data_IF_539989843752
#
_entry.id   IF_539989843752
#
_cell.length_a   1.000
_cell.length_b   1.000
_cell.length_c   1.000
_cell.angle_alpha   90.00
_cell.angle_beta   90.00
_cell.angle_gamma   90.00
#
_symmetry.space_group_name_H-M   'P 1'
#
loop_
_entity.id
_entity.type
_entity.pdbx_description
1 polymer ?
#
# COMPACT_ATOMS: atom_id res chain seq x y z
N UNK A 1 -15.01 7.38 1.33
CA UNK A 1 -14.06 5.57 1.54
C UNK A 1 -12.89 5.53 1.44
N UNK A 2 -12.05 5.36 1.76
CA UNK A 2 -10.77 5.04 1.12
C UNK A 2 -10.43 3.42 1.66
N UNK A 3 -10.00 3.00 0.15
CA UNK A 3 -9.88 1.58 0.36
C UNK A 3 -8.19 1.41 0.27
N UNK A 4 -7.68 0.60 0.91
CA UNK A 4 -6.02 0.18 0.64
C UNK A 4 -6.06 -1.56 0.54
N UNK A 5 -5.15 -1.57 -0.57
CA UNK A 5 -4.85 -2.89 -1.01
C UNK A 5 -3.43 -2.78 -0.74
N UNK A 6 -2.92 -3.85 0.37
CA UNK A 6 -1.81 -4.27 0.67
C UNK A 6 -0.93 -5.40 0.00
N UNK A 7 -0.42 -5.40 -0.86
CA UNK A 7 -0.12 -7.36 -2.00
C UNK A 7 1.32 -7.19 -1.46
N UNK A 8 1.83 -7.96 -2.05
CA UNK A 8 2.71 -9.21 -2.21
C UNK A 8 4.37 -7.69 -2.69
N UNK A 9 3.97 -7.15 -3.13
CA UNK A 9 4.76 -6.05 -4.42
C UNK A 9 3.96 -4.51 -4.51
N UNK A 10 3.33 -4.74 -4.50
CA UNK A 10 2.23 -3.03 -4.63
C UNK A 10 1.48 -2.54 -3.65
N UNK A 11 1.42 -2.14 -3.12
CA UNK A 11 0.44 -0.71 -1.96
C UNK A 11 -0.30 -0.43 -3.21
N UNK A 12 -1.42 0.28 -2.98
CA UNK A 12 -2.68 1.05 -3.24
C UNK A 12 -3.29 1.31 -2.56
N UNK A 13 -4.08 2.47 -2.99
CA UNK A 13 -5.15 3.46 -2.24
C UNK A 13 -5.83 3.84 -3.43
N UNK A 14 -7.02 3.89 -2.53
CA UNK A 14 -8.17 4.70 -3.57
C UNK A 14 -8.82 5.15 -2.41
N UNK A 15 -9.25 6.71 -2.96
CA UNK A 15 -10.49 7.31 -2.16
C UNK A 15 -12.08 7.05 -3.31
N UNK A 16 -12.68 7.15 -2.45
CA UNK A 16 -14.02 6.62 -3.53
C UNK A 16 -15.08 7.35 -2.77
N UNK A 17 -15.88 8.19 -4.06
CA UNK A 17 -17.32 8.77 -3.24
C UNK A 17 -18.04 7.95 -3.38
N UNK A 18 -18.79 7.27 -2.51
CA UNK A 18 -19.91 5.89 -2.51
C UNK A 18 -21.08 6.68 -2.91
N UNK A 19 -21.34 8.32 -2.70
CA UNK A 19 -22.34 9.12 -3.14
C UNK A 19 -22.86 9.01 -4.68
N UNK A 20 -22.13 9.44 -5.41
CA UNK A 20 -21.80 9.78 -7.05
C UNK A 20 -21.49 8.10 -7.46
N UNK A 21 -20.72 7.81 -6.66
CA UNK A 21 -19.77 6.24 -7.06
C UNK A 21 -18.84 6.58 -8.15
N UNK A 22 -17.93 7.25 -7.40
CA UNK A 22 -16.72 7.82 -8.34
C UNK A 22 -15.29 7.68 -7.57
N UNK A 23 -14.13 7.49 -7.78
CA UNK A 23 -12.95 7.22 -7.59
C UNK A 23 -12.49 9.15 -7.51
N UNK A 24 -12.23 9.37 -6.60
CA UNK A 24 -12.17 10.86 -6.10
C UNK A 24 -9.91 10.94 -6.13
N UNK A 25 -9.88 10.18 -6.11
CA UNK A 25 -7.82 9.92 -5.66
C UNK A 25 -7.62 8.51 -5.86
N UNK A 26 -6.44 8.14 -6.45
CA UNK A 26 -5.63 7.13 -6.51
C UNK A 26 -4.25 7.22 -6.28
N UNK A 27 -3.38 6.24 -5.66
CA UNK A 27 -2.26 5.81 -5.38
C UNK A 27 -1.71 4.60 -5.73
N UNK A 28 -0.45 4.23 -5.90
CA UNK A 28 -0.04 2.82 -6.58
C UNK A 28 1.57 3.30 -6.12
N UNK A 29 2.19 2.64 -5.51
CA UNK A 29 3.40 2.19 -5.14
C UNK A 29 3.99 0.92 -4.91
N UNK A 30 5.15 0.44 -5.48
CA UNK A 30 5.94 -0.91 -5.74
C UNK A 30 6.83 -1.08 -3.80
N UNK A 31 6.68 -1.33 -3.25
CA UNK A 31 6.66 -1.77 -1.80
C UNK A 31 7.30 -3.12 -1.48
N UNK A 32 7.10 -3.95 -2.52
CA UNK A 32 7.94 -5.65 -2.19
C UNK A 32 7.53 -5.90 -1.18
N UNK A 33 6.01 -5.81 -0.20
CA UNK A 33 6.33 -6.67 0.97
C UNK A 33 6.81 -7.99 1.42
N UNK A 34 7.26 -8.60 -0.02
CA UNK A 34 6.88 -10.14 0.28
C UNK A 34 8.08 -10.20 -0.27
N UNK A 35 9.31 -9.44 -0.49
CA UNK A 35 11.05 -9.55 -0.56
C UNK A 35 11.48 -10.17 0.37
N UNK A 36 12.34 -11.22 0.46
CA UNK A 36 12.83 -11.79 1.17
C UNK A 36 12.00 -12.70 2.32
N UNK A 37 10.48 -12.95 1.99
CA UNK A 37 9.52 -13.51 2.72
C UNK A 37 9.86 -15.18 2.37
N UNK A 38 9.97 -15.81 1.91
CA UNK A 38 10.04 -17.40 1.97
C UNK A 38 11.52 -17.70 2.51
N UNK A 39 12.42 -16.80 2.08
CA UNK A 39 13.76 -16.92 2.79
C UNK A 39 13.69 -16.88 4.79
N UNK A 40 13.55 -15.62 5.04
CA UNK A 40 13.18 -15.14 6.65
C UNK A 40 11.66 -16.01 7.15
N UNK A 41 10.85 -16.35 6.38
CA UNK A 41 9.90 -16.56 6.76
C UNK A 41 9.11 -15.43 8.04
N UNK A 42 9.33 -13.99 7.78
CA UNK A 42 8.71 -13.04 8.35
C UNK A 42 9.09 -11.97 7.28
N UNK A 43 8.25 -10.80 7.43
CA UNK A 43 8.31 -9.62 6.47
C UNK A 43 9.76 -8.85 7.15
N UNK A 44 11.19 -8.71 6.26
CA UNK A 44 11.82 -7.77 6.69
C UNK A 44 11.63 -6.70 6.89
N UNK A 45 12.84 -5.69 7.57
CA UNK A 45 12.45 -4.70 8.29
C UNK A 45 12.72 -3.60 6.98
N UNK A 46 13.38 -3.61 6.29
CA UNK A 46 13.37 -3.00 4.73
C UNK A 46 12.18 -3.06 4.00
N UNK A 47 11.20 -3.89 3.79
CA UNK A 47 9.68 -3.99 3.80
C UNK A 47 8.75 -3.42 4.23
N UNK A 48 9.38 -3.13 5.62
CA UNK A 48 8.46 -2.66 6.54
C UNK A 48 8.41 -1.32 6.09
N UNK A 49 9.73 -0.47 6.09
CA UNK A 49 10.04 0.62 6.41
C UNK A 49 9.31 1.18 4.55
N UNK A 50 9.40 0.81 3.57
CA UNK A 50 8.85 1.19 2.66
C UNK A 50 7.21 0.85 2.39
N UNK A 51 6.55 0.42 3.26
CA UNK A 51 5.24 0.42 3.26
C UNK A 51 5.22 1.41 4.11
N UNK A 52 5.60 1.67 5.27
CA UNK A 52 5.37 2.90 6.43
C UNK A 52 5.77 4.34 6.22
N UNK A 53 6.58 4.25 4.66
CA UNK A 53 6.95 5.35 3.90
C UNK A 53 6.03 5.51 3.00
N UNK A 54 5.28 4.64 2.00
CA UNK A 54 4.38 5.02 1.10
C UNK A 54 3.09 5.32 1.78
N UNK A 55 2.41 4.80 3.07
CA UNK A 55 1.43 5.15 3.59
C UNK A 55 1.99 6.61 4.62
N UNK A 56 2.54 6.82 4.78
CA UNK A 56 2.87 8.58 5.19
C UNK A 56 3.04 9.77 3.91
N UNK A 57 3.17 8.79 2.72
CA UNK A 57 2.89 9.56 1.39
C UNK A 57 1.51 10.01 1.17
N UNK A 58 0.49 9.04 1.37
CA UNK A 58 -0.90 9.36 1.11
C UNK A 58 -1.79 10.08 2.44
N UNK A 59 -1.02 9.92 3.44
CA UNK A 59 -1.38 10.53 4.85
C UNK A 59 -1.96 12.06 4.72
N UNK A 60 -1.34 12.74 3.61
CA UNK A 60 -2.01 14.35 3.77
C UNK A 60 -2.75 14.72 3.01
#
# INVERSE_FOLDING_TARGET
>A
MIAIDLGSNTLRVLEYDCKSAKPLSEYEKVVKTADGLAEHGSINPASIERVVVALKEVQK
#
